data_IF_326028801597
#
_entry.id   IF_326028801597
#
_cell.length_a   1.000
_cell.length_b   1.000
_cell.length_c   1.000
_cell.angle_alpha   90.00
_cell.angle_beta   90.00
_cell.angle_gamma   90.00
#
_symmetry.space_group_name_H-M   'P 1'
#
loop_
_entity.id
_entity.type
_entity.pdbx_description
1 polymer ?
#
# COMPACT_ATOMS: atom_id res chain seq x y z
N UNK A 1 1.66 -13.78 -20.57
CA UNK A 1 2.74 -14.56 -19.33
C UNK A 1 1.31 -14.83 -18.33
N UNK A 2 1.43 -15.80 -17.67
CA UNK A 2 0.71 -16.17 -16.67
C UNK A 2 1.17 -16.16 -15.18
N UNK A 3 -0.23 -15.97 -14.42
CA UNK A 3 -0.15 -15.49 -13.32
C UNK A 3 -0.13 -16.51 -12.17
N UNK A 4 0.40 -17.02 -11.64
CA UNK A 4 0.13 -18.41 -10.15
C UNK A 4 -0.40 -17.85 -9.00
N UNK A 5 0.17 -16.86 -8.18
CA UNK A 5 0.64 -16.34 -7.19
C UNK A 5 0.17 -14.67 -6.94
N UNK A 6 -0.48 -14.48 -6.16
CA UNK A 6 -0.47 -12.99 -6.17
C UNK A 6 -0.58 -12.60 -4.20
N UNK A 7 0.32 -11.88 -4.52
CA UNK A 7 0.78 -11.89 -3.03
C UNK A 7 0.49 -9.50 -3.20
N UNK A 8 0.05 -8.94 -2.17
CA UNK A 8 0.05 -7.76 -2.03
C UNK A 8 1.46 -7.23 -2.31
N UNK A 9 2.36 -7.71 -2.30
CA UNK A 9 4.45 -7.08 -2.65
C UNK A 9 4.61 -7.48 -3.81
N UNK A 10 4.42 -8.88 -4.36
CA UNK A 10 4.85 -9.72 -5.59
C UNK A 10 3.86 -10.28 -5.88
N UNK A 11 4.44 -10.95 -7.18
CA UNK A 11 3.55 -11.91 -7.67
C UNK A 11 4.40 -13.02 -8.46
N UNK A 12 4.17 -14.04 -8.44
CA UNK A 12 4.93 -15.51 -9.03
C UNK A 12 3.93 -15.53 -10.42
N UNK A 13 4.75 -15.16 -11.50
CA UNK A 13 4.54 -15.28 -13.09
C UNK A 13 5.47 -16.21 -13.61
N UNK A 14 4.68 -16.67 -14.56
CA UNK A 14 5.53 -17.59 -16.10
C UNK A 14 5.23 -17.47 -17.06
N UNK A 15 6.50 -17.02 -17.75
CA UNK A 15 6.72 -16.44 -19.24
C UNK A 15 7.77 -17.44 -19.73
N UNK A 16 7.53 -17.54 -20.88
CA UNK A 16 8.41 -18.52 -21.88
C UNK A 16 9.23 -19.92 -21.18
N UNK A 17 7.88 -20.28 -20.43
CA UNK A 17 8.23 -21.72 -19.85
C UNK A 17 9.61 -21.59 -18.06
N UNK A 18 9.70 -19.83 -18.36
CA UNK A 18 10.56 -19.56 -16.92
C UNK A 18 9.86 -19.02 -16.04
N UNK A 19 9.69 -19.14 -14.42
CA UNK A 19 9.38 -18.59 -13.19
C UNK A 19 9.35 -17.15 -13.13
N UNK A 20 9.34 -16.33 -12.77
CA UNK A 20 9.69 -14.97 -12.45
C UNK A 20 9.23 -14.57 -10.91
N UNK A 21 9.62 -13.89 -10.15
CA UNK A 21 8.81 -13.01 -9.24
C UNK A 21 8.92 -11.47 -9.98
N UNK A 22 7.64 -11.04 -10.03
CA UNK A 22 7.06 -9.62 -10.48
C UNK A 22 7.18 -9.41 -9.23
N UNK A 23 8.41 -7.92 -9.25
CA UNK A 23 8.65 -7.18 -7.88
C UNK A 23 7.65 -5.47 -8.23
N UNK A 24 6.46 -6.14 -7.55
CA UNK A 24 5.67 -5.26 -7.64
C UNK A 24 6.08 -3.73 -6.83
N UNK A 25 7.08 -3.47 -6.12
CA UNK A 25 7.69 -2.36 -5.14
C UNK A 25 8.64 -2.12 -6.52
N UNK A 26 8.86 -2.10 -7.42
CA UNK A 26 9.65 -1.53 -8.64
C UNK A 26 8.85 -0.72 -9.60
N UNK A 27 7.42 -0.87 -9.39
CA UNK A 27 6.41 -0.29 -10.59
C UNK A 27 7.08 1.13 -11.04
N UNK A 28 7.17 1.67 -12.29
CA UNK A 28 7.30 2.78 -12.64
C UNK A 28 6.42 3.20 -14.10
N UNK A 29 5.71 4.65 -13.81
CA UNK A 29 5.52 6.07 -12.81
C UNK A 29 4.70 5.08 -12.15
N UNK A 30 4.56 5.61 -10.96
CA UNK A 30 4.51 5.54 -9.71
C UNK A 30 2.78 6.18 -9.97
N UNK A 31 2.82 7.04 -10.66
CA UNK A 31 1.41 8.00 -10.66
C UNK A 31 -0.27 7.24 -11.39
N UNK A 32 0.50 5.90 -11.69
CA UNK A 32 -0.57 4.49 -11.92
C UNK A 32 -2.00 4.72 -11.31
N UNK A 33 -0.80 4.62 -9.91
CA UNK A 33 -1.94 4.38 -9.05
C UNK A 33 -3.46 5.42 -8.52
N UNK A 34 -2.86 6.77 -8.81
CA UNK A 34 -3.63 7.80 -8.81
C UNK A 34 -5.04 7.84 -9.82
N UNK A 35 -5.13 6.88 -10.68
CA UNK A 35 -5.76 6.81 -11.74
C UNK A 35 -5.80 7.77 -12.92
N UNK A 36 -4.37 8.47 -12.79
CA UNK A 36 -3.61 8.90 -14.46
C UNK A 36 -3.07 7.81 -15.40
N UNK A 37 -4.27 8.45 -16.99
CA UNK A 37 -3.69 7.55 -17.74
C UNK A 37 -2.14 6.99 -17.80
N UNK A 38 -1.40 6.36 -17.98
CA UNK A 38 -0.37 6.01 -18.63
C UNK A 38 0.06 5.02 -19.83
N UNK A 39 0.57 5.36 -20.76
CA UNK A 39 0.70 4.43 -22.05
C UNK A 39 1.40 3.73 -21.37
N UNK A 40 2.55 3.63 -20.71
CA UNK A 40 3.58 2.58 -20.54
C UNK A 40 3.92 2.51 -19.02
N UNK A 41 4.38 1.16 -18.17
CA UNK A 41 4.25 0.27 -16.79
C UNK A 41 5.41 -0.12 -17.20
N UNK A 42 6.87 0.47 -16.12
CA UNK A 42 7.77 -0.92 -16.22
C UNK A 42 7.81 -1.39 -14.66
N UNK A 43 8.39 -2.68 -14.75
CA UNK A 43 8.20 -3.07 -13.28
C UNK A 43 9.51 -4.27 -13.74
N UNK A 44 10.24 -4.64 -12.47
CA UNK A 44 11.58 -5.43 -12.37
C UNK A 44 10.63 -6.98 -12.09
N UNK A 45 11.28 -8.35 -12.81
CA UNK A 45 10.34 -9.38 -12.81
C UNK A 45 12.14 -10.06 -13.00
N UNK A 46 12.24 -11.38 -10.90
CA UNK A 46 13.23 -11.59 -11.29
C UNK A 46 13.43 -13.40 -11.40
N UNK A 47 14.28 -13.66 -11.88
CA UNK A 47 14.28 -15.64 -12.41
C UNK A 47 14.11 -16.04 -11.44
N UNK A 48 13.51 -17.27 -11.00
CA UNK A 48 12.89 -18.35 -9.77
C UNK A 48 13.91 -19.67 -10.44
N UNK A 49 14.09 -20.21 -9.99
CA UNK A 49 14.36 -21.66 -10.44
C UNK A 49 12.81 -22.18 -9.84
N UNK A 50 12.18 -23.06 -10.87
CA UNK A 50 11.00 -24.04 -10.95
C UNK A 50 10.88 -25.08 -9.35
N UNK A 51 12.13 -25.14 -8.48
CA UNK A 51 12.07 -25.76 -7.46
C UNK A 51 12.37 -24.75 -5.90
N UNK A 52 12.32 -23.58 -6.60
CA UNK A 52 12.22 -22.35 -5.48
C UNK A 52 10.99 -22.18 -4.69
N UNK A 53 10.78 -22.32 -3.40
CA UNK A 53 10.01 -22.11 -2.77
C UNK A 53 10.14 -20.82 -2.03
N UNK A 54 11.09 -20.35 -1.82
CA UNK A 54 10.59 -19.01 -1.17
C UNK A 54 10.13 -17.74 -0.86
N UNK A 55 9.35 -17.99 -2.17
CA UNK A 55 8.10 -16.72 -2.76
C UNK A 55 6.53 -17.64 -2.41
N UNK A 56 6.67 -18.78 -1.99
CA UNK A 56 5.81 -19.15 -2.13
C UNK A 56 4.60 -18.59 -0.51
N UNK A 57 3.82 -18.73 -0.97
CA UNK A 57 2.65 -17.84 -0.66
C UNK A 57 2.56 -19.04 1.11
N UNK A 58 3.03 -19.02 2.37
CA UNK A 58 2.68 -19.58 3.55
C UNK A 58 1.35 -18.90 4.05
N UNK A 59 0.39 -19.69 4.06
CA UNK A 59 -0.89 -18.97 4.99
C UNK A 59 0.04 -18.60 6.17
N UNK A 60 -0.33 -17.48 6.68
CA UNK A 60 -0.05 -16.84 8.05
C UNK A 60 -0.84 -18.13 8.92
N UNK A 61 0.27 -18.43 10.01
CA UNK A 61 -0.66 -19.05 11.19
C UNK A 61 -1.54 -17.88 11.84
N UNK A 62 -1.08 -16.78 12.56
CA UNK A 62 -2.08 -15.84 13.02
C UNK A 62 -3.08 -15.79 11.83
N UNK A 63 -4.35 -15.88 12.81
CA UNK A 63 -5.27 -15.66 12.69
C UNK A 63 -5.81 -14.30 12.69
N UNK A 64 -6.91 -13.77 12.27
CA UNK A 64 -7.27 -12.15 12.06
C UNK A 64 -7.95 -11.87 13.44
N UNK A 65 -8.58 -12.89 14.01
CA UNK A 65 -8.95 -12.86 15.61
C UNK A 65 -7.77 -11.95 16.49
N UNK A 66 -6.43 -12.72 16.59
CA UNK A 66 -5.60 -13.06 17.30
C UNK A 66 -5.07 -11.33 16.75
N UNK A 67 -5.08 -10.46 15.80
CA UNK A 67 -4.29 -9.21 14.97
C UNK A 67 -5.70 -8.45 15.84
N UNK A 68 -6.55 -8.42 16.17
CA UNK A 68 -7.72 -7.68 17.02
C UNK A 68 -7.34 -7.17 18.24
N UNK A 69 -7.55 -8.61 18.77
CA UNK A 69 -7.14 -8.60 19.97
C UNK A 69 -6.07 -7.91 20.89
N UNK A 70 -4.86 -7.84 19.85
CA UNK A 70 -3.76 -6.81 20.11
C UNK A 70 -3.86 -5.28 19.90
N UNK A 71 -4.16 -5.42 18.96
CA UNK A 71 -4.55 -3.96 18.33
C UNK A 71 -5.34 -2.65 19.58
N UNK A 72 -6.57 -3.80 19.61
CA UNK A 72 -7.31 -3.01 20.68
C UNK A 72 -6.93 -2.36 21.84
N UNK A 73 -6.09 -2.73 22.26
CA UNK A 73 -5.95 -2.26 24.15
C UNK A 73 -4.67 -0.53 23.19
N UNK A 74 -3.92 -0.88 22.36
CA UNK A 74 -3.37 0.10 21.78
C UNK A 74 -4.28 1.28 21.38
N UNK A 75 -5.67 1.05 20.69
CA UNK A 75 -6.80 2.14 20.06
C UNK A 75 -6.92 3.03 21.44
N UNK A 76 -6.89 2.01 22.61
CA UNK A 76 -7.83 2.00 23.86
C UNK A 76 -6.89 3.17 24.52
N UNK A 77 -5.50 2.79 24.79
CA UNK A 77 -4.76 3.78 25.38
C UNK A 77 -4.92 5.49 24.62
N UNK A 78 -4.40 4.88 23.22
CA UNK A 78 -4.32 6.48 22.14
C UNK A 78 -5.76 7.13 22.54
N UNK A 79 -6.50 6.54 22.55
CA UNK A 79 -8.20 7.31 22.57
C UNK A 79 -7.51 8.15 23.79
N UNK A 80 -7.48 7.58 25.19
CA UNK A 80 -7.49 8.24 26.82
C UNK A 80 -6.22 9.07 26.90
N UNK A 81 -5.42 8.89 26.11
CA UNK A 81 -4.51 10.35 25.92
C UNK A 81 -4.58 11.12 25.17
N UNK A 82 -5.67 11.08 24.46
CA UNK A 82 -5.73 12.26 23.05
C UNK A 82 -6.80 13.20 23.44
N UNK A 83 -8.72 12.11 24.42
CA UNK A 83 -8.96 12.94 25.53
C UNK A 83 -8.36 14.29 26.33
N UNK A 84 -7.72 12.94 27.34
CA UNK A 84 -7.12 13.52 28.36
C UNK A 84 -6.56 14.95 27.62
N UNK A 85 -5.41 14.85 26.89
CA UNK A 85 -4.55 16.21 26.24
C UNK A 85 -5.52 17.38 25.20
N UNK A 86 -6.80 16.98 24.84
CA UNK A 86 -7.53 17.77 24.44
C UNK A 86 -8.31 18.69 25.50
N UNK A 87 -8.94 18.46 26.69
CA UNK A 87 -9.35 18.60 27.82
C UNK A 87 -8.49 20.12 28.18
N UNK A 88 -7.02 19.16 28.49
CA UNK A 88 -6.26 19.89 29.08
C UNK A 88 -6.13 21.28 28.58
N UNK A 89 -5.96 20.93 27.01
CA UNK A 89 -5.12 22.10 26.39
C UNK A 89 -6.60 23.33 25.83
N UNK A 90 -8.04 22.74 26.16
CA UNK A 90 -9.08 23.53 25.73
C UNK A 90 -8.85 23.61 24.50
N UNK A 91 -8.86 22.60 23.45
CA UNK A 91 -8.58 22.33 22.21
C UNK A 91 -9.99 22.89 21.27
N UNK A 92 -10.89 22.71 21.95
CA UNK A 92 -12.15 23.29 21.63
C UNK A 92 -12.00 24.29 20.86
N UNK A 93 -11.41 25.87 21.78
CA UNK A 93 -11.39 26.60 21.40
C UNK A 93 -10.56 27.33 20.23
N UNK A 94 -9.78 26.19 20.13
CA UNK A 94 -7.95 26.74 19.26
C UNK A 94 -7.69 26.25 18.02
N UNK A 95 -9.05 26.70 17.04
CA UNK A 95 -8.99 25.92 15.66
C UNK A 95 -7.62 25.53 14.93
N UNK A 96 -6.28 26.57 15.09
CA UNK A 96 -5.11 26.27 14.73
C UNK A 96 -4.39 25.29 15.38
N UNK A 97 -5.01 24.38 16.42
CA UNK A 97 -4.19 23.36 17.07
C UNK A 97 -4.91 22.23 16.52
N UNK A 98 -6.47 22.13 16.20
CA UNK A 98 -7.11 20.91 15.89
C UNK A 98 -6.23 21.38 13.97
N UNK A 99 -6.12 22.07 13.28
CA UNK A 99 -5.43 22.09 12.01
C UNK A 99 -4.00 21.04 11.68
N UNK A 100 -3.61 22.05 13.42
CA UNK A 100 -2.25 21.05 13.32
C UNK A 100 -2.13 19.45 14.00
N UNK A 101 -2.99 18.82 14.92
CA UNK A 101 -3.43 18.29 14.81
C UNK A 101 -3.88 16.75 13.77
N UNK A 102 -4.27 17.43 12.96
CA UNK A 102 -5.09 17.17 11.98
C UNK A 102 -3.63 16.81 10.88
N UNK A 103 -2.85 17.54 10.51
CA UNK A 103 -2.03 17.02 9.80
C UNK A 103 -0.99 16.61 10.12
N UNK A 104 -0.70 16.49 11.57
CA UNK A 104 0.03 15.46 12.78
C UNK A 104 -0.71 14.11 12.51
N UNK A 105 -1.63 13.88 12.23
CA UNK A 105 -2.19 12.37 11.89
C UNK A 105 -2.19 11.91 10.88
N UNK A 106 -1.94 12.79 9.78
CA UNK A 106 -1.60 12.36 7.97
C UNK A 106 0.38 11.76 8.29
N UNK A 107 0.82 12.71 8.51
CA UNK A 107 2.35 12.62 8.91
C UNK A 107 2.43 11.11 9.47
N UNK A 108 1.87 10.55 10.64
CA UNK A 108 2.13 9.70 11.26
C UNK A 108 1.67 8.33 10.59
N UNK A 109 0.93 8.56 9.55
CA UNK A 109 0.17 7.67 8.55
C UNK A 109 0.91 7.58 7.86
N UNK A 110 1.50 8.50 7.43
CA UNK A 110 2.90 8.36 5.90
C UNK A 110 4.07 8.05 6.54
N UNK A 111 4.51 8.43 7.77
CA UNK A 111 5.56 7.90 8.68
C UNK A 111 5.52 6.17 8.49
N UNK A 112 4.54 5.42 9.32
CA UNK A 112 4.23 4.20 9.37
C UNK A 112 4.23 3.44 7.99
N UNK A 113 3.14 4.05 6.78
CA UNK A 113 3.52 3.65 5.96
C UNK A 113 4.91 3.40 5.16
N UNK A 114 5.71 4.47 5.51
CA UNK A 114 7.15 4.28 5.03
C UNK A 114 7.98 3.50 5.63
N UNK A 115 7.77 3.19 7.38
CA UNK A 115 8.23 2.04 7.94
C UNK A 115 7.84 0.54 6.98
N UNK A 116 6.75 0.39 6.99
CA UNK A 116 6.25 -0.84 5.82
C UNK A 116 6.85 -1.28 4.99
N UNK A 117 6.25 -0.23 4.10
CA UNK A 117 7.16 -0.24 2.91
C UNK A 117 8.47 -0.76 2.44
N UNK A 118 9.14 0.03 3.33
CA UNK A 118 10.80 -0.38 3.35
C UNK A 118 10.95 -1.98 4.19
N UNK A 119 10.50 -2.26 5.17
CA UNK A 119 10.12 -3.74 5.67
C UNK A 119 9.96 -4.65 4.75
N UNK A 120 8.69 -4.26 3.77
CA UNK A 120 8.69 -5.32 2.72
C UNK A 120 9.58 -5.13 1.92
N UNK A 121 10.52 -4.26 1.38
CA UNK A 121 11.26 -3.87 0.09
C UNK A 121 12.24 -4.98 0.72
N UNK A 122 12.61 -5.00 1.60
CA UNK A 122 14.02 -5.47 2.15
C UNK A 122 13.63 -7.07 2.62
N UNK A 123 12.71 -7.24 3.00
CA UNK A 123 11.90 -8.87 2.82
C UNK A 123 11.88 -9.52 1.68
N UNK A 124 11.27 -8.55 0.62
CA UNK A 124 11.31 -9.52 -0.83
C UNK A 124 13.58 -9.37 -1.32
N UNK A 125 13.96 -7.81 -1.27
CA UNK A 125 15.35 -7.94 -1.65
C UNK A 125 16.30 -9.23 -0.82
N UNK A 126 15.93 -9.65 0.26
CA UNK A 126 16.40 -10.49 0.95
C UNK A 126 16.50 -12.06 0.64
N UNK A 127 15.21 -12.23 0.24
CA UNK A 127 14.88 -13.65 -0.77
C UNK A 127 15.48 -13.31 -1.74
N UNK A 128 15.59 -12.50 -2.74
CA UNK A 128 15.75 -12.33 -3.98
C UNK A 128 17.24 -12.35 -3.95
N UNK A 129 18.02 -12.02 -2.95
CA UNK A 129 19.55 -11.90 -2.72
C UNK A 129 20.02 -11.65 -4.25
N UNK A 130 21.02 -11.95 -5.08
CA UNK A 130 21.85 -11.93 -6.15
C UNK A 130 21.03 -12.63 -7.22
N UNK A 131 19.75 -12.82 -7.81
CA UNK A 131 19.13 -13.13 -8.41
C UNK A 131 18.98 -12.77 -9.51
N UNK A 132 19.30 -13.11 -11.29
CA UNK A 132 19.41 -11.64 -12.08
C UNK A 132 17.86 -11.14 -12.33
N UNK A 133 18.14 -9.96 -12.77
CA UNK A 133 16.78 -8.83 -12.70
C UNK A 133 16.32 -8.45 -14.31
N UNK A 134 15.12 -8.47 -14.74
CA UNK A 134 14.81 -8.69 -15.90
C UNK A 134 13.94 -7.15 -15.86
N UNK A 135 13.59 -6.36 -16.91
CA UNK A 135 12.53 -5.61 -16.66
C UNK A 135 11.43 -5.87 -17.60
N UNK A 136 10.15 -5.38 -17.36
CA UNK A 136 9.01 -5.70 -18.17
C UNK A 136 8.03 -4.36 -18.68
N UNK A 137 8.16 -4.02 -19.68
CA UNK A 137 7.35 -2.91 -20.04
C UNK A 137 5.91 -3.32 -20.56
N UNK A 138 4.75 -2.88 -19.44
CA UNK A 138 3.22 -3.08 -19.81
C UNK A 138 2.85 -2.01 -20.84
N UNK A 139 2.09 -2.23 -21.42
CA UNK A 139 1.23 -1.24 -22.58
C UNK A 139 0.19 -0.98 -21.33
N UNK A 140 -0.83 0.34 -21.07
CA UNK A 140 -2.09 0.16 -20.68
C UNK A 140 -2.70 0.24 -21.76
N UNK A 141 -4.30 0.33 -21.52
CA UNK A 141 -5.34 0.37 -22.40
C UNK A 141 -5.74 1.68 -21.95
N UNK A 142 -5.04 2.79 -21.36
CA UNK A 142 -5.05 4.16 -21.42
C UNK A 142 -6.32 4.41 -20.93
N UNK A 143 -7.05 3.60 -20.10
CA UNK A 143 -8.14 4.22 -19.10
C UNK A 143 -7.86 4.62 -17.72
N UNK A 144 -8.26 5.14 -16.92
CA UNK A 144 -8.61 5.75 -16.22
C UNK A 144 -9.09 4.63 -14.96
N UNK A 145 -7.86 4.40 -14.62
CA UNK A 145 -8.43 3.54 -13.30
C UNK A 145 -8.11 3.77 -11.39
N UNK A 146 -9.67 3.97 -10.95
CA UNK A 146 -9.32 4.92 -9.66
C UNK A 146 -8.70 3.54 -8.62
N UNK A 147 -7.67 3.88 -7.98
CA UNK A 147 -7.50 3.19 -7.34
C UNK A 147 -8.54 3.15 -5.78
N UNK A 148 -8.39 2.29 -5.20
CA UNK A 148 -9.21 2.17 -3.64
C UNK A 148 -8.85 3.29 -2.78
N UNK A 149 -7.55 3.81 -3.13
CA UNK A 149 -7.26 5.14 -2.42
C UNK A 149 -8.28 6.65 -2.59
N UNK A 150 -8.85 6.31 -3.54
CA UNK A 150 -9.83 7.57 -3.59
C UNK A 150 -11.00 7.50 -2.55
N UNK A 151 -11.40 6.30 -2.35
CA UNK A 151 -12.63 6.24 -1.37
C UNK A 151 -11.76 6.62 0.08
N UNK A 152 -10.48 6.53 0.41
CA UNK A 152 -10.70 6.37 1.46
C UNK A 152 -9.29 8.41 1.37
N UNK A 153 -9.01 9.04 0.24
CA UNK A 153 -9.22 10.03 0.14
C UNK A 153 -10.58 10.65 0.70
N UNK A 154 -11.85 10.27 0.15
CA UNK A 154 -12.94 10.97 0.47
C UNK A 154 -13.38 10.96 1.89
N UNK A 155 -13.04 9.40 2.50
CA UNK A 155 -13.49 9.76 3.91
C UNK A 155 -12.49 10.15 4.72
N UNK A 156 -11.12 10.35 4.50
CA UNK A 156 -10.08 11.41 5.08
C UNK A 156 -10.99 12.56 5.10
N UNK A 157 -11.10 13.18 4.21
CA UNK A 157 -11.88 14.65 4.01
C UNK A 157 -13.16 14.89 4.48
N UNK A 158 -14.26 13.56 4.80
CA UNK A 158 -15.11 13.67 5.57
C UNK A 158 -14.83 13.94 6.81
N UNK A 159 -13.66 13.00 7.49
CA UNK A 159 -13.58 12.69 8.73
C UNK A 159 -12.58 14.09 9.70
N UNK A 160 -12.14 14.72 8.17
CA UNK A 160 -11.82 16.30 8.26
C UNK A 160 -12.45 17.09 8.79
N UNK A 161 -13.66 17.13 8.43
CA UNK A 161 -15.06 18.31 8.53
C UNK A 161 -15.41 17.82 10.06
N UNK A 162 -15.86 16.54 9.49
CA UNK A 162 -16.26 15.65 11.05
C UNK A 162 -15.47 16.73 12.51
N UNK A 163 -14.24 16.46 12.43
CA UNK A 163 -13.09 16.59 13.55
C UNK A 163 -13.23 17.72 13.53
N UNK A 164 -13.22 18.95 12.69
CA UNK A 164 -13.11 20.34 12.54
C UNK A 164 -14.78 20.94 13.73
N UNK A 165 -15.93 20.37 13.29
CA UNK A 165 -17.45 20.62 13.77
C UNK A 165 -17.36 19.79 15.06
N UNK A 166 -16.95 18.80 15.05
CA UNK A 166 -16.85 17.81 16.80
C UNK A 166 -15.78 18.45 17.23
N UNK A 167 -15.75 17.98 18.49
CA UNK A 167 -14.89 17.99 19.59
C UNK A 167 -14.61 16.51 20.04
N UNK A 168 -14.89 15.38 19.25
CA UNK A 168 -13.97 14.04 18.98
C UNK A 168 -12.80 13.40 18.58
N UNK A 169 -12.05 13.26 19.92
CA UNK A 169 -10.52 12.95 20.05
C UNK A 169 -10.62 11.69 19.05
N UNK A 170 -11.36 10.81 19.29
CA UNK A 170 -11.49 9.05 18.26
C UNK A 170 -11.32 9.53 16.38
N UNK A 171 -12.24 11.08 15.92
CA UNK A 171 -11.87 11.38 14.86
C UNK A 171 -10.66 11.45 13.66
N UNK A 172 -9.75 11.83 15.07
CA UNK A 172 -8.33 11.97 14.84
C UNK A 172 -7.45 10.57 14.43
N UNK A 173 -8.08 10.09 15.46
CA UNK A 173 -7.42 8.42 15.33
C UNK A 173 -7.87 7.81 13.91
N UNK A 174 -9.03 7.90 13.26
CA UNK A 174 -10.01 7.80 12.51
C UNK A 174 -9.29 8.04 11.48
N UNK A 175 -8.74 9.70 11.37
CA UNK A 175 -8.03 10.44 9.82
C UNK A 175 -6.64 9.96 10.14
N UNK A 176 -5.93 9.21 10.89
CA UNK A 176 -4.75 8.73 10.86
C UNK A 176 -4.86 7.66 9.90
N UNK A 177 -5.39 6.39 10.57
CA UNK A 177 -5.97 5.26 9.47
C UNK A 177 -6.29 5.14 8.57
N UNK A 178 -7.20 6.62 7.99
CA UNK A 178 -7.56 6.51 6.53
C UNK A 178 -6.37 7.30 5.92
N UNK A 179 -5.55 8.00 6.27
CA UNK A 179 -4.20 8.41 5.85
C UNK A 179 -3.65 7.40 5.67
N UNK A 180 -3.49 6.53 6.27
CA UNK A 180 -2.45 4.98 6.60
C UNK A 180 -2.81 4.68 5.57
N UNK A 181 -4.04 4.05 5.18
CA UNK A 181 -5.35 3.33 4.11
C UNK A 181 -4.71 4.17 2.75
N UNK A 182 -4.75 4.81 2.64
CA UNK A 182 -4.49 5.94 1.24
C UNK A 182 -3.00 6.03 0.79
N UNK A 183 -1.99 6.16 1.74
CA UNK A 183 -0.82 5.34 1.37
C UNK A 183 -0.49 3.88 1.00
N UNK A 184 -0.71 3.29 1.77
CA UNK A 184 -0.99 1.61 1.77
C UNK A 184 -1.32 1.63 0.29
N UNK A 185 -2.40 1.62 -0.01
CA UNK A 185 -3.62 1.53 -1.08
C UNK A 185 -3.08 1.95 -2.42
N UNK A 186 -2.17 3.44 -2.23
CA UNK A 186 -1.78 4.39 -3.19
C UNK A 186 -0.32 3.58 -3.37
N UNK A 187 0.56 3.01 -2.83
CA UNK A 187 1.90 2.55 -2.81
C UNK A 187 2.18 1.20 -2.43
N UNK A 188 1.13 0.35 -2.36
CA UNK A 188 0.75 -1.27 -1.95
C UNK A 188 -0.18 -1.05 -2.77
N UNK A 189 0.34 -1.22 -4.24
CA UNK A 189 0.51 -2.56 -5.37
C UNK A 189 -1.21 -2.48 -5.41
N UNK A 190 -2.12 -1.94 -6.17
CA UNK A 190 -3.07 -2.70 -6.92
C UNK A 190 -2.25 -3.77 -7.39
N UNK A 191 -2.54 -5.21 -7.53
CA UNK A 191 -1.91 -6.19 -7.94
C UNK A 191 -1.94 -5.94 -9.19
N UNK A 192 -0.43 -5.79 -10.26
CA UNK A 192 -0.75 -5.92 -11.48
C UNK A 192 -1.47 -7.17 -12.24
N UNK A 193 -0.96 -7.93 -11.60
CA UNK A 193 -1.90 -9.41 -11.81
C UNK A 193 -3.36 -9.35 -11.63
N UNK A 194 -3.77 -8.61 -11.08
CA UNK A 194 -5.52 -8.13 -11.41
C UNK A 194 -5.73 -7.22 -12.51
N UNK A 195 -4.80 -6.12 -12.47
CA UNK A 195 -5.08 -5.38 -14.10
C UNK A 195 -4.88 -6.34 -15.18
N UNK A 196 -3.69 -7.20 -15.26
CA UNK A 196 -3.73 -8.02 -16.52
C UNK A 196 -4.80 -9.25 -16.30
N UNK A 197 -5.09 -9.35 -15.40
CA UNK A 197 -6.42 -10.55 -15.32
C UNK A 197 -7.30 -9.97 -16.07
N UNK A 198 -7.58 -8.33 -15.68
CA UNK A 198 -8.81 -8.27 -16.68
C UNK A 198 -8.96 -7.66 -18.22
N UNK A 199 -7.46 -7.72 -18.55
CA UNK A 199 -7.10 -7.25 -19.81
C UNK A 199 -6.74 -5.51 -20.17
N UNK A 200 -6.58 -5.15 -18.66
CA UNK A 200 -6.07 -3.54 -18.46
C UNK A 200 -4.51 -3.53 -19.15
N UNK A 201 -3.41 -4.33 -19.07
CA UNK A 201 -2.33 -4.37 -19.14
C UNK A 201 -1.71 -5.44 -20.30
N UNK A 202 -1.26 -5.06 -21.38
CA UNK A 202 -0.42 -6.04 -22.29
C UNK A 202 0.40 -6.02 -21.99
N UNK A 203 1.64 -7.14 -21.97
CA UNK A 203 3.36 -7.10 -22.06
C UNK A 203 3.49 -6.68 -23.49
N UNK A 204 4.43 -6.00 -23.41
CA UNK A 204 4.66 -4.91 -25.18
C UNK A 204 6.33 -5.33 -25.15
N UNK A 205 7.31 -5.17 -23.73
CA UNK A 205 8.41 -5.83 -23.91
C UNK A 205 9.35 -6.45 -22.73
N UNK A 206 9.90 -7.32 -22.67
CA UNK A 206 10.88 -7.89 -21.85
C UNK A 206 12.00 -7.66 -22.19
N UNK A 207 12.92 -6.43 -21.50
CA UNK A 207 14.23 -6.48 -21.55
C UNK A 207 15.38 -7.08 -20.50
N UNK A 208 15.79 -8.24 -21.52
CA UNK A 208 16.85 -8.74 -20.32
C UNK A 208 18.56 -7.82 -20.10
N UNK A 209 18.73 -7.00 -18.98
CA UNK A 209 19.84 -6.50 -18.42
C UNK A 209 21.12 -8.03 -18.57
N UNK A 210 21.50 -7.50 -19.42
CA UNK A 210 23.04 -8.58 -19.67
C UNK A 210 23.73 -7.92 -19.03
#
# INVERSE_FOLDING_TARGET
>A
MKIFQTSGSYHIVEYNNKRYVLDNTTIEPKKYYWGQPIDELSVKMYELSKTDTRFNIKESSLGRSTIVVVIQPFVHFLYGFLDSFFENVSMQERIFLKFAMFVLSIIIGYFIYRVLFRAKKYTIQDKLGNVPSVEVRFSTDGKKQYSLSIVFLILLLVSFLWYFLSNISGILILSGLFSLAIFVFSWQILPIGISYQQGHLFVEEVIEQF
#
